data_IF_084593581957
#
_entry.id   IF_084593581957
#
_cell.length_a   1.000
_cell.length_b   1.000
_cell.length_c   1.000
_cell.angle_alpha   90.00
_cell.angle_beta   90.00
_cell.angle_gamma   90.00
#
_symmetry.space_group_name_H-M   'P 1'
#
loop_
_entity.id
_entity.type
_entity.pdbx_description
1 polymer ?
#
# COMPACT_ATOMS: atom_id res chain seq x y z
N UNK A 1 -2.13 -10.21 -17.16
CA UNK A 1 -3.49 -9.72 -16.74
C UNK A 1 -2.84 -8.54 -15.01
N UNK A 2 -1.74 -8.63 -14.76
CA UNK A 2 -1.28 -7.41 -13.98
C UNK A 2 -1.14 -6.40 -15.19
N UNK A 3 -1.01 -6.66 -16.10
CA UNK A 3 -0.52 -5.41 -17.04
C UNK A 3 -2.43 -4.81 -17.27
N UNK A 4 -3.10 -5.18 -16.87
CA UNK A 4 -4.69 -4.22 -17.01
C UNK A 4 -4.62 -3.52 -16.24
N UNK A 5 -4.49 -3.63 -15.13
CA UNK A 5 -4.66 -2.71 -13.87
C UNK A 5 -3.88 -1.42 -14.41
N UNK A 6 -4.70 -0.16 -14.06
CA UNK A 6 -4.23 1.46 -14.54
C UNK A 6 -3.98 2.10 -13.19
N UNK A 7 -4.37 1.53 -12.18
CA UNK A 7 -3.81 2.89 -11.12
C UNK A 7 -4.28 1.65 -9.17
N UNK A 8 -2.79 1.39 -9.20
CA UNK A 8 -2.34 0.39 -8.30
C UNK A 8 -2.17 1.16 -6.77
N UNK A 9 -3.37 0.98 -5.50
CA UNK A 9 -2.75 1.56 -4.42
C UNK A 9 -2.02 0.58 -3.72
N UNK A 10 -0.94 0.79 -2.70
CA UNK A 10 0.20 0.63 -2.18
C UNK A 10 -0.14 0.36 -0.77
N UNK A 11 -0.24 -0.79 -0.19
CA UNK A 11 -0.80 -0.40 1.61
C UNK A 11 1.01 -0.64 2.06
N UNK A 12 1.05 -0.50 3.55
CA UNK A 12 2.30 0.14 4.05
C UNK A 12 3.60 -1.54 4.08
N UNK A 13 2.72 -2.43 4.06
CA UNK A 13 3.88 -3.92 3.57
C UNK A 13 4.44 -4.20 3.03
N UNK A 14 4.42 -3.84 1.44
CA UNK A 14 4.55 -3.64 0.72
C UNK A 14 6.29 -2.57 0.75
N UNK A 15 6.32 -1.42 0.87
CA UNK A 15 7.01 -0.27 1.20
C UNK A 15 7.80 -0.49 2.04
N UNK A 16 7.27 -1.24 3.37
CA UNK A 16 8.41 -1.71 4.48
C UNK A 16 9.36 -2.46 4.18
N UNK A 17 8.95 -3.85 3.32
CA UNK A 17 9.67 -5.00 2.74
C UNK A 17 10.30 -4.52 1.30
N UNK A 18 10.27 -3.57 0.85
CA UNK A 18 11.17 -2.64 -0.17
C UNK A 18 12.16 -2.43 0.37
N UNK A 19 11.64 -1.31 1.66
CA UNK A 19 13.34 -0.84 2.17
C UNK A 19 13.49 -1.55 3.21
N UNK A 20 13.47 -2.56 3.24
CA UNK A 20 14.23 -3.50 4.67
C UNK A 20 15.07 -4.43 3.89
N UNK A 21 16.18 -3.79 3.60
CA UNK A 21 17.02 -5.06 2.76
C UNK A 21 17.24 -6.53 3.59
N UNK A 22 17.27 -6.70 5.21
CA UNK A 22 16.99 -7.41 5.87
C UNK A 22 15.88 -8.54 5.69
N UNK A 23 14.39 -7.92 4.96
CA UNK A 23 13.39 -8.90 5.00
C UNK A 23 13.26 -9.73 3.97
N UNK A 24 13.01 -11.04 4.14
CA UNK A 24 12.57 -11.99 3.17
C UNK A 24 12.20 -11.64 1.53
N UNK A 25 11.02 -10.94 2.18
CA UNK A 25 10.10 -10.47 0.75
C UNK A 25 11.08 -8.79 0.04
N UNK A 26 12.39 -8.97 0.49
CA UNK A 26 12.99 -7.20 -0.37
C UNK A 26 12.78 -7.61 -1.77
N UNK A 27 13.51 -8.69 -2.15
CA UNK A 27 13.71 -8.86 -3.59
C UNK A 27 12.46 -9.25 -4.30
N UNK A 28 11.35 -10.00 -3.85
CA UNK A 28 10.52 -10.20 -4.70
C UNK A 28 9.45 -8.49 -4.77
N UNK A 29 9.48 -7.69 -3.80
CA UNK A 29 9.00 -6.10 -3.54
C UNK A 29 9.73 -5.15 -4.85
N UNK A 30 11.00 -5.57 -4.75
CA UNK A 30 11.59 -4.80 -5.77
C UNK A 30 11.18 -5.18 -7.29
N UNK A 31 11.38 -6.72 -7.45
CA UNK A 31 10.50 -7.06 -9.00
C UNK A 31 9.10 -6.04 -9.00
N UNK A 32 8.17 -6.44 -8.27
CA UNK A 32 6.96 -6.21 -8.00
C UNK A 32 7.10 -4.70 -8.32
N UNK A 33 7.64 -4.14 -7.61
CA UNK A 33 7.65 -2.23 -8.20
C UNK A 33 8.23 -2.11 -9.28
N UNK A 34 9.38 -2.35 -9.59
CA UNK A 34 9.60 -2.80 -11.00
C UNK A 34 9.39 -2.35 -12.23
N UNK A 35 8.49 -3.84 -12.29
CA UNK A 35 7.17 -4.41 -12.88
C UNK A 35 6.15 -3.21 -13.02
N UNK A 36 5.61 -3.17 -12.03
CA UNK A 36 4.48 -1.82 -12.38
C UNK A 36 4.91 -0.53 -12.51
N UNK A 37 5.96 0.36 -11.96
CA UNK A 37 6.35 1.56 -12.13
C UNK A 37 7.03 1.43 -13.48
N UNK A 38 7.82 0.43 -14.31
CA UNK A 38 8.52 0.93 -15.13
C UNK A 38 7.98 -0.02 -16.77
N UNK A 39 7.21 -1.01 -16.61
CA UNK A 39 6.68 -2.35 -17.22
C UNK A 39 5.37 -1.64 -17.29
N UNK A 40 4.27 -1.67 -16.39
CA UNK A 40 3.08 -1.64 -16.66
C UNK A 40 2.13 -0.20 -16.91
N UNK A 41 3.69 0.91 -16.50
CA UNK A 41 3.09 2.02 -16.67
C UNK A 41 1.54 2.41 -15.85
N UNK A 42 1.80 1.72 -14.84
CA UNK A 42 0.32 2.06 -14.10
C UNK A 42 0.42 3.68 -12.72
N UNK A 43 -0.24 4.17 -12.57
CA UNK A 43 -0.42 5.22 -11.70
C UNK A 43 -0.54 4.29 -10.18
N UNK A 44 0.54 4.66 -9.22
CA UNK A 44 0.53 4.01 -7.79
C UNK A 44 0.40 5.58 -6.91
N UNK A 45 -0.47 4.97 -6.27
CA UNK A 45 -0.75 5.72 -5.27
C UNK A 45 -0.69 5.09 -3.86
N UNK A 46 -0.47 5.42 -2.60
CA UNK A 46 -0.67 5.23 -1.22
C UNK A 46 -1.64 6.57 -0.13
N UNK A 47 -2.10 5.96 1.13
CA UNK A 47 -2.49 7.03 1.62
C UNK A 47 -1.73 7.77 2.92
N UNK A 48 -1.96 8.38 3.49
CA UNK A 48 -1.55 9.27 4.95
C UNK A 48 -1.12 8.33 6.01
N UNK A 49 -2.19 7.28 5.93
CA UNK A 49 -2.68 5.92 7.30
C UNK A 49 -0.44 5.59 7.07
N UNK A 50 -0.15 5.35 5.73
CA UNK A 50 1.24 4.60 5.13
C UNK A 50 2.58 5.45 6.07
N UNK A 51 1.74 6.70 6.09
CA UNK A 51 3.47 7.56 6.61
C UNK A 51 2.99 7.24 8.34
N UNK A 52 1.96 7.47 8.65
CA UNK A 52 2.00 6.54 10.24
C UNK A 52 2.42 5.15 10.58
N UNK A 53 2.00 4.52 9.64
CA UNK A 53 2.76 2.87 10.01
C UNK A 53 4.12 2.95 10.09
N UNK A 54 4.80 3.56 8.45
CA UNK A 54 5.67 3.33 8.44
C UNK A 54 6.72 4.25 9.25
N UNK A 55 6.16 5.46 9.61
CA UNK A 55 7.47 6.38 10.42
C UNK A 55 7.54 5.97 11.97
N UNK A 56 6.73 5.27 12.47
CA UNK A 56 6.78 4.59 13.89
C UNK A 56 8.08 4.04 13.99
N UNK A 57 8.70 3.69 13.44
CA UNK A 57 9.83 2.58 13.60
C UNK A 57 10.69 3.94 13.92
N UNK A 58 11.07 4.32 12.69
CA UNK A 58 12.43 5.29 12.48
C UNK A 58 12.37 6.15 13.20
N UNK A 59 11.09 6.47 14.26
CA UNK A 59 11.24 7.66 15.26
C UNK A 59 11.25 6.81 16.69
N UNK A 60 10.41 5.66 16.64
CA UNK A 60 11.55 5.21 17.94
C UNK A 60 12.78 4.49 18.06
N UNK A 61 13.46 4.39 16.83
CA UNK A 61 14.59 4.22 16.75
C UNK A 61 15.88 5.33 16.40
N UNK A 62 14.89 6.52 16.04
CA UNK A 62 15.95 7.61 16.17
C UNK A 62 16.81 7.34 14.53
N UNK A 63 16.16 6.79 13.76
CA UNK A 63 16.96 6.79 12.74
C UNK A 63 16.46 7.46 11.41
N UNK A 64 17.13 8.72 11.34
CA UNK A 64 17.04 9.15 10.10
C UNK A 64 16.94 9.00 9.10
N UNK A 65 17.97 7.88 8.50
CA UNK A 65 18.41 7.40 7.51
C UNK A 65 17.19 6.89 6.66
N UNK A 66 16.15 5.99 8.06
CA UNK A 66 15.14 5.51 7.47
C UNK A 66 14.13 6.08 7.02
N UNK A 67 13.75 7.01 7.64
CA UNK A 67 12.82 8.16 7.60
C UNK A 67 13.11 8.85 5.88
N UNK A 68 13.97 9.18 5.82
CA UNK A 68 14.44 9.96 4.57
C UNK A 68 14.38 8.98 3.43
N UNK A 69 15.21 7.64 3.99
CA UNK A 69 14.74 6.89 2.63
C UNK A 69 13.05 6.08 2.17
N UNK A 70 12.32 6.85 3.27
CA UNK A 70 10.76 6.44 3.14
C UNK A 70 10.63 7.69 2.13
N UNK A 71 11.11 8.99 2.21
CA UNK A 71 10.57 10.27 1.75
C UNK A 71 11.15 10.19 0.42
N UNK A 72 12.02 9.36 0.07
CA UNK A 72 12.55 9.42 -1.63
C UNK A 72 12.28 8.14 -2.23
N UNK A 73 11.96 7.71 -1.41
CA UNK A 73 11.39 6.45 -2.05
C UNK A 73 10.17 6.39 -2.94
N UNK A 74 9.03 7.33 -2.28
CA UNK A 74 8.05 7.99 -2.23
C UNK A 74 8.41 9.09 -3.82
N UNK A 75 8.94 10.10 -3.49
CA UNK A 75 9.45 10.78 -4.53
C UNK A 75 9.98 10.44 -5.45
N UNK A 76 10.81 9.43 -5.76
CA UNK A 76 11.86 9.05 -6.56
C UNK A 76 10.70 8.35 -7.51
N UNK A 77 9.75 7.26 -6.95
CA UNK A 77 9.11 6.51 -7.80
C UNK A 77 7.78 6.95 -7.90
N UNK A 78 7.56 8.65 -7.81
CA UNK A 78 6.53 9.24 -8.12
C UNK A 78 4.99 8.34 -7.33
N UNK A 79 4.86 7.89 -6.50
CA UNK A 79 3.94 7.69 -5.71
C UNK A 79 3.32 8.58 -4.94
N UNK A 80 2.00 8.57 -5.38
CA UNK A 80 1.20 9.96 -4.52
C UNK A 80 1.01 9.44 -2.98
N UNK A 81 0.63 10.62 -2.68
CA UNK A 81 0.08 10.07 -0.96
C UNK A 81 -0.89 10.59 -1.22
N UNK A 82 -2.56 10.00 -0.67
CA UNK A 82 -3.53 11.17 -0.66
C UNK A 82 -4.17 11.08 0.75
N UNK A 83 -4.63 12.14 1.27
CA UNK A 83 -4.86 11.81 2.44
C UNK A 83 -6.38 11.48 2.51
N UNK A 84 -6.36 10.86 4.14
CA UNK A 84 -7.77 10.50 4.53
C UNK A 84 -8.48 11.60 4.98
N UNK A 85 -9.31 11.75 4.40
CA UNK A 85 -10.51 13.14 4.40
C UNK A 85 -11.79 12.23 5.21
N UNK A 86 -12.68 13.51 5.18
CA UNK A 86 -14.22 12.71 5.88
C UNK A 86 -14.86 11.45 4.67
N UNK A 87 -14.64 11.79 4.13
CA UNK A 87 -15.32 11.07 2.95
C UNK A 87 -14.85 9.59 2.80
N UNK A 88 -13.45 9.91 3.16
CA UNK A 88 -12.40 8.45 2.89
C UNK A 88 -12.43 7.47 4.40
N UNK A 89 -12.83 8.63 5.56
CA UNK A 89 -13.48 7.67 7.03
C UNK A 89 -14.49 7.19 6.90
N UNK A 90 -15.72 7.72 6.47
CA UNK A 90 -17.09 7.19 6.57
C UNK A 90 -17.05 6.12 5.68
N UNK A 91 -16.27 5.58 4.28
CA UNK A 91 -16.54 4.90 3.25
C UNK A 91 -15.53 3.59 4.03
N UNK A 92 -14.19 4.04 5.20
CA UNK A 92 -13.87 3.23 5.69
C UNK A 92 -14.28 2.58 7.47
N UNK A 93 -15.42 3.04 7.95
CA UNK A 93 -16.80 3.02 8.79
C UNK A 93 -17.71 1.50 8.14
N UNK A 94 -18.03 2.11 6.68
CA UNK A 94 -19.32 1.17 6.21
C UNK A 94 -18.24 -0.02 6.13
N UNK A 95 -16.99 -0.19 5.34
CA UNK A 95 -15.98 -1.39 5.37
C UNK A 95 -15.97 -1.97 6.81
N UNK A 96 -15.73 -1.38 7.99
CA UNK A 96 -15.35 -2.20 8.73
C UNK A 96 -16.63 -2.63 9.21
N UNK A 97 -17.87 -1.94 9.10
CA UNK A 97 -19.11 -2.85 9.50
C UNK A 97 -19.90 -3.77 9.09
N UNK A 98 -19.23 -4.31 7.42
CA UNK A 98 -19.28 -5.44 6.71
C UNK A 98 -18.10 -6.15 7.06
N UNK A 99 -17.22 -5.61 7.04
CA UNK A 99 -16.41 -6.71 7.52
C UNK A 99 -15.69 -6.76 9.54
N UNK A 100 -16.44 -6.96 10.04
CA UNK A 100 -15.79 -6.73 11.81
C UNK A 100 -14.34 -6.91 11.83
N UNK A 101 -13.75 -8.18 11.16
CA UNK A 101 -12.39 -8.44 11.62
C UNK A 101 -11.37 -7.87 11.09
N UNK A 102 -11.63 -6.38 10.10
CA UNK A 102 -10.75 -5.97 9.77
C UNK A 102 -10.73 -4.96 10.63
N UNK A 103 -8.91 -4.21 10.97
CA UNK A 103 -8.67 -3.38 11.38
C UNK A 103 -9.00 -2.04 11.24
N UNK A 104 -8.82 -0.82 12.00
CA UNK A 104 -9.27 0.31 11.19
C UNK A 104 -8.22 0.91 10.23
N UNK A 105 -6.86 0.70 10.38
CA UNK A 105 -5.84 1.31 9.88
C UNK A 105 -5.84 0.27 7.93
N UNK A 106 -6.54 -0.58 8.17
CA UNK A 106 -6.46 -1.54 7.08
C UNK A 106 -8.14 -1.16 6.33
N UNK A 107 -9.03 -0.58 6.85
CA UNK A 107 -10.10 -0.02 6.42
C UNK A 107 -9.82 1.20 5.91
N UNK A 108 -8.87 1.69 6.90
CA UNK A 108 -8.64 3.23 6.18
C UNK A 108 -7.90 3.00 4.50
N UNK A 109 -7.59 2.24 4.91
CA UNK A 109 -6.71 1.78 2.96
C UNK A 109 -6.87 1.13 2.35
N UNK A 110 -7.85 0.32 2.38
CA UNK A 110 -8.99 -0.01 1.63
C UNK A 110 -9.95 1.22 1.03
N UNK A 111 -10.41 1.74 1.69
CA UNK A 111 -11.70 2.80 1.46
C UNK A 111 -10.85 4.14 0.56
N UNK A 112 -9.18 4.59 0.78
CA UNK A 112 -8.34 5.37 0.25
C UNK A 112 -8.64 4.91 -1.22
N UNK A 113 -8.19 3.30 -1.56
CA UNK A 113 -8.16 2.78 -2.86
C UNK A 113 -9.24 2.91 -3.25
N UNK A 114 -10.40 2.74 -2.98
CA UNK A 114 -12.08 2.69 -3.54
C UNK A 114 -12.16 3.96 -4.07
N UNK A 115 -11.91 5.01 -2.93
CA UNK A 115 -12.74 6.46 -2.93
C UNK A 115 -11.75 7.49 -3.83
N UNK A 116 -10.35 6.65 -4.09
CA UNK A 116 -9.33 7.20 -5.26
C UNK A 116 -9.40 6.61 -6.89
N UNK A 117 -10.48 5.50 -6.97
CA UNK A 117 -10.61 5.11 -8.10
C UNK A 117 -9.48 3.65 -8.85
N UNK A 118 -8.33 3.31 -7.29
CA UNK A 118 -7.54 2.28 -7.68
C UNK A 118 -8.61 0.72 -8.14
N UNK A 119 -7.58 0.45 -9.18
CA UNK A 119 -8.58 -1.06 -9.56
C UNK A 119 -7.12 -2.18 -9.23
N UNK A 120 -6.89 -1.99 -8.25
CA UNK A 120 -5.83 -2.95 -7.68
C UNK A 120 -5.05 -2.44 -6.55
N UNK A 121 -5.43 -3.26 -4.85
CA UNK A 121 -5.07 -2.98 -4.19
C UNK A 121 -3.52 -4.06 -3.71
N UNK A 122 -2.67 -3.68 -3.96
CA UNK A 122 -1.21 -4.54 -3.25
C UNK A 122 -0.80 -4.59 -1.62
N UNK A 123 -0.78 -5.56 -1.27
CA UNK A 123 -0.66 -5.57 0.11
C UNK A 123 0.19 -7.06 0.42
N UNK A 124 0.58 -7.06 1.61
CA UNK A 124 0.63 -8.94 2.65
C UNK A 124 -0.05 -9.42 3.47
N UNK A 125 -1.29 -8.91 3.78
CA UNK A 125 -2.16 -8.79 4.60
C UNK A 125 -3.83 -10.13 3.93
N UNK A 126 -3.14 -11.27 3.85
CA UNK A 126 -4.12 -12.27 3.34
C UNK A 126 -5.57 -12.04 4.42
N UNK A 127 -5.80 -11.59 4.59
CA UNK A 127 -7.00 -11.06 5.50
C UNK A 127 -7.73 -10.35 4.60
N UNK A 128 -7.18 -9.51 3.84
CA UNK A 128 -7.84 -7.86 3.00
C UNK A 128 -8.32 -8.71 1.53
N UNK A 129 -7.66 -9.91 1.37
CA UNK A 129 -8.38 -11.24 0.16
C UNK A 129 -9.45 -11.34 0.29
N UNK A 130 -10.36 -11.05 1.68
CA UNK A 130 -11.97 -11.76 1.54
C UNK A 130 -12.38 -10.13 0.96
N UNK A 131 -12.02 -8.81 1.31
CA UNK A 131 -12.82 -7.88 0.73
C UNK A 131 -13.20 -7.85 -0.96
N UNK A 132 -14.24 -7.38 -1.09
CA UNK A 132 -15.13 -7.56 -2.62
C UNK A 132 -15.02 -6.70 -3.63
N UNK A 133 -14.52 -5.56 -3.34
CA UNK A 133 -15.28 -4.22 -3.92
C UNK A 133 -13.42 -4.21 -4.28
N UNK A 134 -12.63 -4.31 -4.27
CA UNK A 134 -11.23 -4.51 -5.03
C UNK A 134 -10.19 -5.46 -5.33
N UNK A 135 -9.83 -5.98 -6.51
CA UNK A 135 -8.32 -7.00 -6.41
C UNK A 135 -7.70 -6.42 -5.69
N UNK A 136 -7.57 -7.25 -4.42
CA UNK A 136 -6.14 -7.58 -3.42
C UNK A 136 -5.68 -8.49 -3.34
N UNK A 137 -3.83 -8.17 -3.79
CA UNK A 137 -2.98 -9.21 -4.19
C UNK A 137 -1.58 -8.95 -3.11
N UNK A 138 -1.75 -10.12 -2.58
CA UNK A 138 -0.33 -10.44 -1.81
C UNK A 138 0.67 -9.84 -2.10
N UNK A 139 2.00 -9.35 -1.88
CA UNK A 139 3.22 -9.57 -2.49
C UNK A 139 3.88 -11.70 -2.29
N UNK A 140 3.12 -12.21 -1.40
CA UNK A 140 4.09 -13.99 -1.68
C UNK A 140 3.04 -14.46 -2.95
N UNK A 141 1.29 -13.86 -3.21
CA UNK A 141 0.69 -14.76 -4.42
C UNK A 141 1.42 -13.87 -5.68
N UNK A 142 2.30 -12.91 -5.40
CA UNK A 142 2.16 -12.28 -7.26
C UNK A 142 3.32 -13.26 -7.41
N UNK A 143 2.97 -13.40 -9.04
CA UNK A 143 3.66 -14.37 -10.38
C UNK A 143 3.46 -13.26 -11.57
N UNK A 144 4.59 -13.40 -12.18
CA UNK A 144 4.96 -12.43 -12.89
C UNK A 144 4.69 -13.50 -14.55
#
# INVERSE_FOLDING_TARGET
MIEQFKKIFVDTSPIIYLLDKNSPFCSKAEKIFDFILNKNSATVITSSTTCTEYLVYPYRTNNLKAEKAFWKFLDECQIDIRNIDITTAIKAAEIRAEYPYFKTPDALQLAAAIINGCDLFLTNDKQLKNFKEISCVTIEEWSF
#
